data_IF_232797110084
#
_entry.id   IF_232797110084
#
_cell.length_a   1.000
_cell.length_b   1.000
_cell.length_c   1.000
_cell.angle_alpha   90.00
_cell.angle_beta   90.00
_cell.angle_gamma   90.00
#
_symmetry.space_group_name_H-M   'P 1'
#
loop_
_entity.id
_entity.type
_entity.pdbx_description
1 polymer ?
#
# COMPACT_ATOMS: atom_id res chain seq x y z
N UNK A 1 86.99 -49.20 14.06
CA UNK A 1 87.16 -47.51 14.24
C UNK A 1 85.86 -47.23 14.32
N UNK A 2 85.14 -46.91 15.68
CA UNK A 2 83.74 -46.74 16.33
C UNK A 2 83.60 -45.45 16.51
N UNK A 3 82.32 -45.00 15.35
CA UNK A 3 82.61 -43.42 15.35
C UNK A 3 81.27 -43.11 16.48
N UNK A 4 81.13 -42.61 18.21
CA UNK A 4 79.70 -42.68 18.51
C UNK A 4 79.49 -40.77 18.29
N UNK A 5 78.58 -40.22 17.69
CA UNK A 5 77.73 -39.82 17.73
C UNK A 5 76.74 -39.19 18.51
N UNK A 6 77.32 -37.68 19.96
CA UNK A 6 76.92 -37.43 20.45
C UNK A 6 75.69 -36.76 20.55
N UNK A 7 74.22 -37.03 20.75
CA UNK A 7 73.40 -36.66 20.14
C UNK A 7 72.96 -35.33 20.80
N UNK A 8 72.49 -34.11 19.79
CA UNK A 8 72.23 -32.74 20.12
C UNK A 8 71.54 -32.32 21.66
N UNK A 9 72.07 -31.67 21.60
CA UNK A 9 71.77 -31.08 23.01
C UNK A 9 70.44 -30.59 23.44
N UNK A 10 68.87 -31.81 23.72
CA UNK A 10 67.80 -30.72 24.18
C UNK A 10 68.00 -29.50 24.85
N UNK A 11 66.45 -28.40 24.73
CA UNK A 11 66.35 -27.25 24.76
C UNK A 11 66.11 -27.02 26.50
N UNK A 12 66.67 -27.88 27.15
CA UNK A 12 66.35 -27.90 28.74
C UNK A 12 67.64 -28.22 29.08
N UNK A 13 69.10 -27.97 28.45
CA UNK A 13 70.36 -28.24 29.17
C UNK A 13 71.33 -27.11 28.52
N UNK A 14 71.64 -26.86 29.18
CA UNK A 14 73.22 -26.05 28.35
C UNK A 14 74.16 -25.97 29.27
N UNK A 15 75.32 -26.65 28.39
CA UNK A 15 76.85 -27.53 29.31
C UNK A 15 76.69 -27.89 30.35
N UNK A 16 75.67 -29.57 30.40
CA UNK A 16 75.50 -30.05 31.41
C UNK A 16 75.10 -29.41 32.51
N UNK A 17 74.38 -28.42 32.50
CA UNK A 17 73.88 -27.83 33.76
C UNK A 17 72.06 -28.08 33.48
N UNK A 18 71.20 -28.18 34.05
CA UNK A 18 69.95 -28.19 34.37
C UNK A 18 69.74 -26.87 34.04
N UNK A 19 68.81 -26.23 33.28
CA UNK A 19 68.38 -24.36 32.80
C UNK A 19 66.87 -25.26 33.11
N UNK A 20 66.71 -25.09 34.28
CA UNK A 20 64.96 -24.97 34.48
C UNK A 20 64.35 -23.65 33.74
N UNK A 21 64.50 -23.82 32.54
CA UNK A 21 63.09 -22.28 31.80
C UNK A 21 62.33 -22.43 32.64
N UNK A 22 61.63 -21.29 33.65
CA UNK A 22 60.43 -21.24 34.37
C UNK A 22 59.34 -21.29 32.89
N UNK A 23 58.73 -22.33 32.94
CA UNK A 23 57.39 -22.64 32.14
C UNK A 23 56.57 -20.96 32.00
N UNK A 24 57.14 -20.68 30.79
CA UNK A 24 56.74 -19.21 30.05
C UNK A 24 55.20 -19.31 30.08
N UNK A 25 54.32 -19.02 31.16
CA UNK A 25 52.96 -19.46 31.37
C UNK A 25 52.31 -18.38 31.56
N UNK A 26 52.28 -17.28 30.81
CA UNK A 26 51.43 -15.81 30.70
C UNK A 26 50.32 -16.40 30.03
N UNK A 27 49.29 -16.33 30.66
CA UNK A 27 47.54 -16.42 30.50
C UNK A 27 47.48 -15.62 30.02
N UNK A 28 47.73 -14.96 28.68
CA UNK A 28 47.15 -13.63 27.82
C UNK A 28 45.87 -13.68 27.73
N UNK A 29 44.83 -12.98 28.29
CA UNK A 29 43.49 -13.25 28.48
C UNK A 29 43.04 -13.15 26.73
N UNK A 30 43.01 -14.01 26.21
CA UNK A 30 42.26 -14.63 25.14
C UNK A 30 40.88 -13.78 24.60
N UNK A 31 40.15 -13.24 25.16
CA UNK A 31 39.15 -12.30 24.76
C UNK A 31 39.58 -11.18 24.45
N UNK A 32 40.75 -10.75 25.08
CA UNK A 32 41.21 -9.47 24.52
C UNK A 32 41.16 -9.40 23.05
N UNK A 33 42.03 -10.45 22.30
CA UNK A 33 42.22 -10.90 21.34
C UNK A 33 40.64 -11.15 20.45
N UNK A 34 40.28 -11.70 21.02
CA UNK A 34 38.76 -11.45 20.30
C UNK A 34 37.73 -10.04 20.03
N UNK A 35 38.01 -10.20 21.07
CA UNK A 35 37.36 -8.47 20.75
C UNK A 35 38.06 -7.38 19.90
N UNK A 36 39.41 -7.85 19.38
CA UNK A 36 39.80 -7.24 18.47
C UNK A 36 39.85 -7.26 17.49
N UNK A 37 39.65 -8.74 17.06
CA UNK A 37 39.41 -9.68 15.86
C UNK A 37 38.08 -8.65 15.27
N UNK A 38 37.15 -8.96 16.38
CA UNK A 38 35.84 -8.34 16.04
C UNK A 38 35.68 -6.68 15.82
N UNK A 39 36.38 -6.11 16.19
CA UNK A 39 36.78 -4.49 16.16
C UNK A 39 36.89 -4.27 14.86
N UNK A 40 38.20 -5.24 13.99
CA UNK A 40 38.60 -5.22 12.98
C UNK A 40 37.64 -5.78 12.18
N UNK A 41 36.75 -7.02 12.14
CA UNK A 41 36.10 -7.12 11.43
C UNK A 41 34.70 -6.75 11.23
N UNK A 42 34.40 -5.75 12.19
CA UNK A 42 33.02 -5.03 12.17
C UNK A 42 32.43 -4.09 11.05
N UNK A 43 33.23 -3.75 10.54
CA UNK A 43 32.89 -2.71 9.20
C UNK A 43 32.76 -4.01 8.33
N UNK A 44 33.80 -5.21 8.00
CA UNK A 44 33.09 -5.64 7.07
C UNK A 44 32.21 -6.62 7.24
N UNK A 45 31.31 -7.17 8.75
CA UNK A 45 30.58 -7.84 8.92
C UNK A 45 29.34 -6.94 8.99
N UNK A 46 28.86 -5.83 9.49
CA UNK A 46 28.19 -4.36 8.84
C UNK A 46 27.95 -4.29 7.29
N UNK A 47 28.90 -4.51 6.26
CA UNK A 47 28.59 -4.31 4.97
C UNK A 47 27.91 -5.84 4.61
N UNK A 48 28.53 -7.08 5.30
CA UNK A 48 27.90 -7.80 4.74
C UNK A 48 26.15 -8.08 5.37
N UNK A 49 25.75 -7.71 6.30
CA UNK A 49 24.51 -7.72 7.22
C UNK A 49 23.99 -6.55 5.97
N UNK A 50 24.40 -4.93 6.05
CA UNK A 50 23.31 -4.34 5.12
C UNK A 50 23.45 -5.04 3.75
N UNK A 51 24.29 -5.66 2.79
CA UNK A 51 24.12 -6.33 1.68
C UNK A 51 22.66 -7.74 2.30
N UNK A 52 22.88 -8.39 3.03
CA UNK A 52 22.02 -9.38 3.03
C UNK A 52 20.74 -8.74 3.59
N UNK A 53 20.62 -7.73 3.50
CA UNK A 53 18.90 -6.87 4.36
C UNK A 53 18.57 -6.11 3.40
N UNK A 54 19.56 -5.81 2.50
CA UNK A 54 19.04 -5.46 1.14
C UNK A 54 18.38 -5.96 0.22
N UNK A 55 18.78 -7.49 0.02
CA UNK A 55 18.98 -8.58 -0.85
C UNK A 55 17.48 -9.32 -0.14
N UNK A 56 17.03 -9.24 1.03
CA UNK A 56 16.11 -10.02 1.78
C UNK A 56 14.56 -8.89 1.60
N UNK A 57 15.32 -7.84 2.10
CA UNK A 57 14.22 -7.06 2.40
C UNK A 57 13.99 -6.07 1.41
N UNK A 58 13.47 -6.56 0.04
CA UNK A 58 13.22 -5.82 -1.01
C UNK A 58 12.19 -4.58 -1.13
N UNK A 59 12.72 -3.44 -1.10
CA UNK A 59 11.43 -2.29 -0.95
C UNK A 59 11.10 -1.81 -2.07
N UNK A 60 10.06 -2.18 -2.68
CA UNK A 60 9.01 -2.13 -3.85
C UNK A 60 8.75 -0.54 -3.41
N UNK A 61 8.45 0.32 -3.75
CA UNK A 61 7.63 2.02 -3.69
C UNK A 61 6.79 1.20 -4.74
N UNK A 62 5.10 0.83 -3.83
CA UNK A 62 4.59 0.70 -4.88
C UNK A 62 3.07 1.89 -4.51
N UNK A 63 2.34 2.19 -5.28
CA UNK A 63 1.93 2.97 -5.42
C UNK A 63 -0.02 2.95 -5.10
N UNK A 64 -0.54 3.12 -4.55
CA UNK A 64 -2.17 2.29 -4.23
C UNK A 64 -2.65 3.33 -5.48
N UNK A 65 -3.16 3.07 -6.76
CA UNK A 65 -3.87 3.78 -7.14
C UNK A 65 -5.54 3.11 -7.11
N UNK A 66 -6.22 3.81 -6.27
CA UNK A 66 -7.80 4.29 -6.36
C UNK A 66 -8.24 4.79 -7.84
N UNK A 67 -9.12 4.13 -8.24
CA UNK A 67 -10.29 4.86 -9.07
C UNK A 67 -11.15 5.72 -8.60
N UNK A 68 -10.54 6.56 -9.92
CA UNK A 68 -11.78 8.28 -9.29
C UNK A 68 -12.62 8.14 -10.29
N UNK A 69 -14.17 8.12 -9.79
CA UNK A 69 -15.25 8.76 -11.03
C UNK A 69 -15.94 9.75 -10.67
N UNK A 70 -15.12 10.63 -11.90
CA UNK A 70 -15.71 12.40 -11.53
C UNK A 70 -17.65 12.17 -12.15
N UNK A 71 -18.00 12.15 -11.15
CA UNK A 71 -19.42 12.42 -11.33
C UNK A 71 -20.37 13.64 -11.75
N UNK A 72 -19.91 14.00 -12.60
CA UNK A 72 -21.09 16.07 -13.11
C UNK A 72 -22.33 15.93 -13.51
N UNK A 73 -22.98 17.05 -13.25
CA UNK A 73 -24.04 17.32 -13.71
C UNK A 73 -24.23 17.78 -14.95
N UNK A 74 -25.19 17.06 -15.58
CA UNK A 74 -25.32 17.49 -17.16
C UNK A 74 -25.97 18.66 -17.31
N UNK A 75 -26.91 19.33 -16.34
CA UNK A 75 -27.26 20.72 -16.60
C UNK A 75 -26.95 21.83 -14.85
N UNK A 76 -27.22 22.62 -15.33
CA UNK A 76 -26.84 23.30 -14.15
C UNK A 76 -27.50 23.68 -13.39
N UNK A 77 -28.02 24.17 -11.76
CA UNK A 77 -29.08 23.58 -10.69
C UNK A 77 -28.54 23.83 -9.51
N UNK A 78 -29.27 24.55 -8.72
CA UNK A 78 -29.38 24.44 -7.40
C UNK A 78 -29.01 22.85 -6.72
N UNK A 79 -28.01 22.96 -6.17
CA UNK A 79 -27.92 21.60 -5.00
C UNK A 79 -28.72 21.85 -3.96
N UNK A 80 -29.81 20.60 -4.05
CA UNK A 80 -31.15 21.10 -2.34
C UNK A 80 -30.48 19.72 -1.72
N UNK A 81 -29.42 18.85 -2.31
CA UNK A 81 -29.05 17.38 -1.39
C UNK A 81 -28.19 16.96 -1.58
N UNK A 82 -27.03 16.22 -0.94
CA UNK A 82 -25.92 15.73 -1.47
C UNK A 82 -25.62 14.53 -0.35
N UNK A 83 -25.35 13.85 -0.61
CA UNK A 83 -24.56 12.56 -0.08
C UNK A 83 -23.63 13.10 0.94
N UNK A 84 -23.54 12.37 2.03
CA UNK A 84 -22.06 13.08 2.85
C UNK A 84 -21.24 12.74 2.23
N UNK A 85 -19.89 13.33 3.28
CA UNK A 85 -18.69 12.87 2.28
C UNK A 85 -18.66 11.57 3.32
N UNK A 86 -17.83 10.60 2.75
CA UNK A 86 -17.25 9.01 2.62
C UNK A 86 -18.38 8.15 3.10
N UNK A 87 -19.59 8.80 2.80
CA UNK A 87 -20.56 7.50 2.55
C UNK A 87 -20.47 6.58 1.46
N UNK A 88 -20.70 5.45 1.87
CA UNK A 88 -20.73 4.19 0.66
C UNK A 88 -22.05 4.19 -0.15
N UNK A 89 -21.88 4.69 -0.87
CA UNK A 89 -22.50 4.55 -2.59
C UNK A 89 -22.47 3.88 -3.81
N UNK A 90 -23.42 3.11 -4.02
CA UNK A 90 -23.09 2.15 -5.25
C UNK A 90 -23.60 2.82 -6.67
N UNK A 91 -22.92 2.08 -7.60
CA UNK A 91 -23.85 2.56 -8.87
C UNK A 91 -25.53 2.71 -9.09
N UNK A 92 -26.44 3.91 -9.29
CA UNK A 92 -27.54 4.26 -9.49
C UNK A 92 -28.12 4.86 -8.21
N UNK A 93 -27.13 4.49 -7.08
CA UNK A 93 -27.16 5.30 -6.00
C UNK A 93 -27.58 7.34 -6.38
N UNK A 94 -28.85 7.80 -5.33
CA UNK A 94 -28.82 9.55 -6.12
C UNK A 94 -27.93 10.25 -5.03
N UNK A 95 -26.74 10.62 -5.37
CA UNK A 95 -25.52 11.18 -4.81
C UNK A 95 -26.01 12.69 -4.70
N UNK A 96 -26.47 13.07 -5.39
CA UNK A 96 -27.05 14.49 -5.16
C UNK A 96 -28.74 14.84 -5.86
N UNK A 97 -28.64 15.86 -5.41
CA UNK A 97 -30.26 16.09 -5.84
C UNK A 97 -30.53 17.53 -6.31
N UNK A 98 -30.45 18.01 -7.84
CA UNK A 98 -30.44 19.36 -8.50
C UNK A 98 -31.81 19.87 -8.74
N UNK A 99 -32.24 20.92 -7.88
CA UNK A 99 -33.64 22.24 -8.72
C UNK A 99 -32.95 22.76 -9.73
N UNK A 100 -33.90 22.49 -10.62
CA UNK A 100 -33.64 23.63 -11.68
C UNK A 100 -34.93 24.68 -12.30
N UNK A 101 -35.63 25.69 -11.85
CA UNK A 101 -36.53 26.52 -11.82
C UNK A 101 -36.91 26.59 -13.49
N UNK A 102 -36.13 26.57 -14.92
CA UNK A 102 -36.39 26.64 -15.41
C UNK A 102 -37.26 25.40 -16.18
N UNK A 103 -36.35 23.73 -16.04
CA UNK A 103 -36.89 22.78 -15.98
C UNK A 103 -37.93 22.46 -15.23
N UNK A 104 -38.36 22.60 -13.94
CA UNK A 104 -39.89 22.76 -13.68
C UNK A 104 -40.50 23.54 -14.34
N UNK A 105 -40.75 24.74 -14.86
CA UNK A 105 -41.66 25.58 -15.34
C UNK A 105 -41.87 25.18 -16.83
N UNK A 106 -40.90 24.40 -17.56
CA UNK A 106 -40.99 23.45 -18.93
C UNK A 106 -41.51 22.55 -18.90
N UNK A 107 -41.75 21.98 -17.64
CA UNK A 107 -41.94 20.26 -17.73
C UNK A 107 -43.92 20.95 -17.12
N UNK A 108 -43.73 22.08 -16.35
CA UNK A 108 -45.57 22.30 -15.79
C UNK A 108 -46.42 22.69 -17.31
N UNK A 109 -45.56 23.42 -18.19
CA UNK A 109 -45.60 23.94 -19.40
C UNK A 109 -46.19 22.93 -20.31
N UNK A 110 -45.41 22.13 -20.04
CA UNK A 110 -45.94 20.82 -21.07
C UNK A 110 -47.06 19.59 -20.67
N UNK A 111 -46.74 19.89 -18.95
CA UNK A 111 -48.18 18.80 -18.45
C UNK A 111 -49.41 19.94 -18.86
N UNK A 112 -49.32 21.04 -18.83
CA UNK A 112 -50.94 21.84 -18.96
C UNK A 112 -51.28 21.58 -20.64
N UNK A 113 -50.12 21.14 -21.52
CA UNK A 113 -50.53 21.40 -22.98
C UNK A 113 -50.96 19.49 -23.14
N UNK A 114 -50.09 19.05 -22.80
CA UNK A 114 -50.86 17.58 -22.99
C UNK A 114 -52.45 17.08 -22.06
N UNK A 115 -52.65 17.75 -21.22
CA UNK A 115 -53.99 17.91 -20.53
C UNK A 115 -54.93 18.38 -21.18
N UNK A 116 -54.57 19.72 -21.79
CA UNK A 116 -55.70 20.57 -22.87
C UNK A 116 -55.56 19.62 -23.88
N UNK A 117 -54.35 18.76 -24.81
CA UNK A 117 -54.72 18.37 -25.94
C UNK A 117 -55.78 16.70 -25.35
N UNK A 118 -55.57 16.15 -24.02
CA UNK A 118 -56.51 14.82 -24.02
C UNK A 118 -57.81 15.18 -23.83
N UNK A 119 -58.17 16.44 -23.11
CA UNK A 119 -59.70 16.78 -23.07
C UNK A 119 -59.98 16.77 -24.16
N UNK A 120 -58.97 18.11 -25.69
CA UNK A 120 -60.11 18.00 -27.19
C UNK A 120 -60.06 16.54 -27.59
N UNK A 121 -59.41 15.58 -27.49
CA UNK A 121 -59.29 14.30 -27.64
C UNK A 121 -60.65 13.59 -27.31
N UNK A 122 -60.43 13.40 -25.81
CA UNK A 122 -62.01 13.24 -25.47
C UNK A 122 -63.25 14.08 -25.68
N UNK A 123 -62.93 15.12 -26.16
CA UNK A 123 -64.45 15.80 -26.11
C UNK A 123 -64.47 15.62 -27.96
N UNK A 124 -63.89 15.01 -28.22
CA UNK A 124 -63.74 14.93 -29.96
C UNK A 124 -64.38 13.03 -29.53
N UNK A 125 -64.31 12.23 -28.74
CA UNK A 125 -64.67 10.75 -28.39
C UNK A 125 -65.81 10.76 -27.89
N UNK A 126 -66.11 11.97 -27.16
CA UNK A 126 -67.81 11.79 -26.94
C UNK A 126 -68.96 12.69 -27.96
N UNK A 127 -68.64 13.35 -28.65
CA UNK A 127 -69.26 13.96 -30.15
C UNK A 127 -69.04 12.99 -31.00
N UNK A 128 -68.48 12.24 -31.34
CA UNK A 128 -68.39 11.16 -32.29
C UNK A 128 -69.71 9.60 -31.67
N UNK A 129 -70.34 9.57 -30.11
CA UNK A 129 -71.21 8.71 -29.65
C UNK A 129 -72.50 9.26 -30.90
N UNK A 130 -72.97 8.03 -31.59
CA UNK A 130 -74.13 8.14 -31.64
C UNK A 130 -75.37 8.66 -30.98
N UNK A 131 -76.14 8.77 -30.87
CA UNK A 131 -77.18 9.31 -29.56
C UNK A 131 -77.99 7.85 -30.02
N UNK A 132 -77.96 7.13 -28.41
CA UNK A 132 -78.86 5.98 -28.57
C UNK A 132 -80.32 6.32 -28.24
N UNK A 133 -80.99 5.67 -29.59
CA UNK A 133 -82.21 5.87 -29.57
C UNK A 133 -83.17 5.56 -28.52
N UNK A 134 -84.16 6.84 -28.27
CA UNK A 134 -85.08 6.39 -27.06
C UNK A 134 -86.41 5.59 -27.86
N UNK A 135 -87.30 5.22 -26.93
CA UNK A 135 -87.74 3.69 -26.53
C UNK A 135 -88.15 2.97 -27.28
#
# INVERSE_FOLDING_TARGET
MKINFKQPPTAFETNGLAVHYAPSKRNLPTWRWRVLIVLVLAPLLLFLARVVYDAVFASMPGFVAIDHSLVKTPLAGRLVHSVAQGDAVRAGDTVAQLRNELLESQRDALRASLAAARRRMQAQTAAGAPPAAPP
#
